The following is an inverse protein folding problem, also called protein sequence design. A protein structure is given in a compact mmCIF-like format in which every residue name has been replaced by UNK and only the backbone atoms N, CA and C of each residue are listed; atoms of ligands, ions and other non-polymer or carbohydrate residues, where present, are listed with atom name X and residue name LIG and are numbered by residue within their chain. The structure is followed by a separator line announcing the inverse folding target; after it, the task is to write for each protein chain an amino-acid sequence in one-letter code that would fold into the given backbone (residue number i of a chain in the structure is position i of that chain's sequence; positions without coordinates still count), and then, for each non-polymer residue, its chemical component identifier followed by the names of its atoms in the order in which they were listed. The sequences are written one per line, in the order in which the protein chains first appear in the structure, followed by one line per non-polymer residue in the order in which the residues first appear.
data_IF_186220647537
#
_entry.id   IF_186220647537
#
_cell.length_a   1.000
_cell.length_b   1.000
_cell.length_c   1.000
_cell.angle_alpha   90.00
_cell.angle_beta   90.00
_cell.angle_gamma   90.00
#
_symmetry.space_group_name_H-M   'P 1'
#
loop_
_entity.id
_entity.type
_entity.pdbx_description
1 polymer ?
#
# COMPACT_ATOMS: atom_id res chain seq x y z
N UNK A 1 7.58 -22.30 -6.79
CA UNK A 1 8.60 -21.20 -6.97
C UNK A 1 7.30 -20.06 -6.07
N UNK A 2 7.91 -19.12 -5.33
CA UNK A 2 7.36 -17.68 -4.86
C UNK A 2 6.33 -17.51 -6.28
N UNK A 3 5.48 -16.42 -6.04
CA UNK A 3 5.19 -15.85 -7.28
C UNK A 3 5.40 -14.70 -7.36
N UNK A 4 5.40 -13.63 -8.48
CA UNK A 4 5.72 -12.56 -8.12
C UNK A 4 5.03 -11.89 -9.64
N UNK A 5 5.26 -10.17 -9.73
CA UNK A 5 4.46 -9.51 -10.57
C UNK A 5 5.48 -8.23 -11.06
N UNK A 6 5.41 -7.55 -12.22
CA UNK A 6 5.51 -6.72 -12.47
C UNK A 6 4.83 -5.39 -13.33
N UNK A 7 4.93 -4.49 -13.14
CA UNK A 7 3.86 -3.55 -13.91
C UNK A 7 4.69 -2.19 -14.42
N UNK A 8 5.02 -1.97 -15.34
CA UNK A 8 5.34 -0.40 -15.94
C UNK A 8 4.57 0.12 -16.41
N UNK A 9 4.34 1.65 -15.95
CA UNK A 9 3.83 2.78 -16.76
C UNK A 9 4.02 3.81 -17.23
N UNK A 10 3.84 4.89 -18.09
CA UNK A 10 4.35 5.83 -18.59
C UNK A 10 3.91 7.04 -17.73
N UNK A 11 4.08 7.50 -16.86
CA UNK A 11 3.56 8.55 -16.04
C UNK A 11 2.80 9.82 -16.56
N UNK A 12 3.08 9.91 -17.78
CA UNK A 12 2.80 10.99 -18.76
C UNK A 12 1.41 10.81 -19.29
N UNK A 13 1.61 9.69 -19.85
CA UNK A 13 -0.09 8.69 -20.69
C UNK A 13 -1.00 7.97 -19.63
N UNK A 14 -0.34 7.69 -18.60
CA UNK A 14 -1.34 6.27 -18.03
C UNK A 14 -1.38 4.90 -18.64
N UNK A 15 -0.13 4.99 -19.58
CA UNK A 15 -0.05 3.79 -20.71
C UNK A 15 0.13 2.72 -20.28
N UNK A 16 0.21 1.73 -20.03
CA UNK A 16 0.68 0.26 -19.64
C UNK A 16 1.73 -0.16 -20.35
N UNK A 17 3.04 -0.29 -19.97
CA UNK A 17 4.36 -0.48 -20.96
C UNK A 17 4.17 -2.07 -20.61
N UNK A 18 4.04 -2.52 -19.84
CA UNK A 18 4.35 -3.61 -19.26
C UNK A 18 3.77 -4.26 -17.91
N UNK A 19 3.50 -5.89 -18.33
CA UNK A 19 2.50 -6.12 -17.02
C UNK A 19 3.51 -7.54 -17.11
N UNK A 20 3.21 -8.49 -16.14
CA UNK A 20 3.99 -9.90 -15.90
C UNK A 20 3.26 -10.23 -14.73
N UNK A 21 3.03 -11.31 -14.57
CA UNK A 21 2.83 -12.33 -13.31
C UNK A 21 2.88 -13.52 -13.73
N UNK A 22 4.25 -13.78 -12.62
CA UNK A 22 4.14 -15.19 -12.71
C UNK A 22 4.24 -16.22 -11.58
N UNK A 23 3.66 -17.77 -11.14
CA UNK A 23 3.93 -18.24 -12.45
C UNK A 23 3.14 -18.20 -13.63
N UNK A 24 3.47 -17.98 -14.65
CA UNK A 24 2.47 -18.05 -15.97
C UNK A 24 2.03 -19.70 -16.17
N UNK A 25 1.56 -19.77 -17.01
CA UNK A 25 1.06 -21.00 -17.97
C UNK A 25 0.95 -20.80 -19.60
N UNK A 26 0.56 -21.89 -20.24
CA UNK A 26 0.47 -21.82 -21.57
C UNK A 26 -0.80 -21.69 -21.68
N UNK A 27 -1.32 -21.05 -21.92
CA UNK A 27 -2.87 -20.08 -23.08
C UNK A 27 -3.49 -21.59 -23.85
N UNK A 28 -2.41 -21.95 -24.77
CA UNK A 28 -3.05 -23.01 -25.67
C UNK A 28 -3.99 -24.25 -25.10
N UNK A 29 -3.08 -24.30 -24.11
CA UNK A 29 -3.93 -25.60 -23.06
C UNK A 29 -5.23 -25.16 -23.17
N UNK A 30 -5.97 -24.64 -22.55
CA UNK A 30 -7.29 -24.14 -22.78
C UNK A 30 -8.28 -23.55 -24.04
N UNK A 31 -7.28 -23.48 -25.32
CA UNK A 31 -8.13 -23.04 -26.46
C UNK A 31 -7.99 -24.43 -27.10
N UNK A 32 -7.27 -25.34 -27.50
CA UNK A 32 -7.44 -26.50 -27.94
C UNK A 32 -7.48 -27.76 -27.28
N UNK A 33 -8.07 -28.79 -27.92
CA UNK A 33 -8.44 -30.12 -27.08
C UNK A 33 -6.81 -30.81 -26.25
N UNK A 34 -7.11 -31.93 -25.77
CA UNK A 34 -5.89 -32.71 -25.66
C UNK A 34 -5.34 -32.43 -24.58
N UNK A 35 -5.10 -31.26 -24.08
CA UNK A 35 -4.50 -31.27 -22.78
C UNK A 35 -4.97 -31.17 -21.56
N UNK A 36 -6.11 -31.96 -21.35
CA UNK A 36 -6.67 -32.49 -20.07
C UNK A 36 -6.02 -32.14 -18.59
N UNK A 37 -4.63 -32.90 -18.89
CA UNK A 37 -3.94 -33.28 -17.67
C UNK A 37 -2.80 -32.12 -17.46
N UNK A 38 -2.41 -31.12 -18.66
CA UNK A 38 -1.93 -29.71 -18.17
C UNK A 38 -2.98 -28.49 -17.50
N UNK A 39 -3.94 -28.62 -18.18
CA UNK A 39 -5.54 -28.03 -17.62
C UNK A 39 -5.61 -28.40 -15.88
N UNK A 40 -5.41 -29.51 -16.09
CA UNK A 40 -5.71 -30.08 -14.08
C UNK A 40 -4.90 -29.82 -13.42
N UNK A 41 -3.31 -29.67 -13.93
CA UNK A 41 -2.63 -29.23 -13.40
C UNK A 41 -2.19 -27.78 -12.74
N UNK A 42 -2.25 -26.99 -14.13
CA UNK A 42 -2.54 -25.51 -13.87
C UNK A 42 -4.02 -25.18 -12.97
N UNK A 43 -5.37 -26.03 -12.91
CA UNK A 43 -6.43 -25.61 -11.99
C UNK A 43 -5.65 -25.40 -10.35
N UNK A 44 -4.81 -27.11 -10.18
CA UNK A 44 -4.41 -27.38 -9.19
C UNK A 44 -3.25 -27.11 -8.82
N UNK A 45 -2.46 -26.09 -8.95
CA UNK A 45 -1.21 -25.57 -8.65
C UNK A 45 -1.39 -24.50 -7.69
N UNK A 46 -0.72 -24.91 -6.43
CA UNK A 46 -0.77 -24.07 -5.58
C UNK A 46 -0.16 -22.60 -5.47
N UNK A 47 0.29 -22.80 -6.55
CA UNK A 47 1.59 -21.45 -6.96
C UNK A 47 0.50 -20.83 -7.58
N UNK A 48 -0.96 -20.84 -8.21
CA UNK A 48 -1.94 -20.30 -8.62
C UNK A 48 -1.27 -19.23 -9.97
N UNK A 49 -0.90 -20.50 -10.58
CA UNK A 49 -0.65 -19.24 -12.11
C UNK A 49 -1.58 -18.71 -13.39
N UNK A 50 -3.26 -19.05 -12.56
CA UNK A 50 -4.27 -18.43 -13.61
C UNK A 50 -4.06 -17.07 -12.64
N UNK A 51 -3.98 -16.23 -11.51
CA UNK A 51 -3.73 -15.69 -10.65
C UNK A 51 -3.06 -14.23 -11.23
N UNK A 52 -3.30 -13.58 -12.11
CA UNK A 52 -2.84 -12.04 -12.79
C UNK A 52 -2.88 -11.32 -11.31
N UNK A 53 -1.52 -11.63 -10.59
CA UNK A 53 -1.00 -10.56 -9.39
C UNK A 53 -0.68 -9.26 -9.50
N UNK A 54 -0.55 -8.75 -11.39
CA UNK A 54 0.05 -7.36 -11.42
C UNK A 54 -1.58 -6.36 -10.99
N UNK A 55 -2.68 -6.85 -11.27
CA UNK A 55 -4.09 -6.53 -11.40
C UNK A 55 -5.03 -6.83 -10.22
N UNK A 56 -4.95 -8.44 -9.97
CA UNK A 56 -5.69 -8.81 -9.12
C UNK A 56 -4.84 -9.55 -7.69
N UNK A 57 -3.76 -9.87 -8.05
CA UNK A 57 -2.80 -9.86 -6.55
C UNK A 57 -3.45 -8.43 -5.14
N UNK A 58 -3.73 -8.50 -4.44
CA UNK A 58 -3.77 -7.84 -3.27
C UNK A 58 -3.03 -8.20 -1.70
N UNK A 59 -1.87 -7.03 -1.54
CA UNK A 59 -1.04 -7.22 -0.87
C UNK A 59 -1.20 -5.30 -0.13
N UNK A 60 -0.69 -5.81 1.52
CA UNK A 60 -0.45 -4.46 2.23
C UNK A 60 0.92 -3.73 1.44
N UNK A 61 0.26 -2.41 1.33
CA UNK A 61 1.42 -1.90 0.64
C UNK A 61 2.85 -1.44 0.48
N UNK A 62 2.97 -1.75 2.30
CA UNK A 62 4.19 -1.54 3.21
C UNK A 62 4.29 0.08 2.91
N UNK A 63 6.12 0.35 3.12
CA UNK A 63 6.66 1.86 3.13
C UNK A 63 6.33 2.45 1.83
N UNK A 64 5.40 1.60 0.53
CA UNK A 64 5.40 2.47 -0.28
C UNK A 64 4.57 3.33 -0.25
N UNK A 65 3.58 3.14 0.68
CA UNK A 65 2.44 4.32 1.18
C UNK A 65 2.80 5.64 1.47
N UNK A 66 3.80 5.68 2.06
CA UNK A 66 5.01 6.96 2.95
C UNK A 66 5.03 8.41 1.77
N UNK A 67 5.03 7.78 0.84
CA UNK A 67 5.04 8.98 -0.07
C UNK A 67 3.81 9.59 -0.28
N UNK A 68 2.85 8.84 -0.72
CA UNK A 68 1.19 9.30 -0.43
C UNK A 68 0.63 10.22 0.45
N UNK A 69 1.54 9.66 1.88
CA UNK A 69 1.03 9.99 3.33
C UNK A 69 1.71 11.62 3.58
N UNK A 70 2.55 11.43 3.03
CA UNK A 70 3.62 12.73 3.09
C UNK A 70 2.81 13.89 2.08
N UNK A 71 2.46 13.81 0.76
CA UNK A 71 1.73 14.73 0.24
C UNK A 71 0.37 14.79 1.43
N UNK A 72 -0.28 14.16 1.76
CA UNK A 72 -1.31 14.21 2.56
C UNK A 72 -0.75 15.11 3.30
N UNK A 73 0.05 15.08 4.37
CA UNK A 73 0.02 15.77 5.20
C UNK A 73 0.53 17.44 5.47
N UNK A 74 1.23 17.27 3.54
CA UNK A 74 1.74 18.57 3.96
C UNK A 74 0.65 19.51 2.97
N UNK A 75 -0.26 18.58 2.18
CA UNK A 75 -1.41 19.06 1.36
C UNK A 75 -2.41 19.61 2.85
N UNK A 76 -2.49 18.88 3.70
CA UNK A 76 -3.81 18.99 4.70
C UNK A 76 -2.79 20.09 5.55
N UNK A 77 -1.57 20.91 6.12
CA UNK A 77 -0.67 21.51 7.10
C UNK A 77 -0.51 21.09 8.10
N UNK A 78 -0.45 19.25 8.35
CA UNK A 78 -0.27 19.03 9.42
C UNK A 78 1.31 19.30 9.47
N UNK A 79 2.04 19.01 8.59
CA UNK A 79 3.57 19.32 8.53
C UNK A 79 3.89 20.47 7.79
N UNK A 80 4.95 21.04 7.64
CA UNK A 80 6.18 21.95 6.78
C UNK A 80 7.13 21.08 6.53
N UNK A 81 7.47 21.35 4.89
CA UNK A 81 9.11 20.92 5.38
C UNK A 81 10.32 20.28 6.47
N UNK A 82 9.99 21.62 7.21
CA UNK A 82 10.68 22.19 7.52
C UNK A 82 10.57 21.17 9.06
N UNK A 83 9.00 21.03 9.46
CA UNK A 83 8.82 20.09 10.48
C UNK A 83 9.59 18.75 10.95
N UNK A 84 9.88 18.64 12.28
CA UNK A 84 10.78 17.28 12.51
C UNK A 84 10.11 16.53 14.07
N UNK A 85 10.50 15.42 13.63
CA UNK A 85 10.04 14.45 14.91
C UNK A 85 11.64 14.22 15.38
N UNK A 86 11.07 13.47 16.91
CA UNK A 86 12.90 12.62 16.86
C UNK A 86 12.44 11.80 17.08
N UNK A 87 13.17 10.52 16.02
CA UNK A 87 12.84 9.04 15.89
C UNK A 87 13.75 8.81 16.90
N UNK A 88 13.68 7.81 18.09
CA UNK A 88 14.62 7.32 19.10
C UNK A 88 14.59 6.02 18.81
N UNK A 89 14.15 4.88 17.57
CA UNK A 89 13.77 3.66 17.40
C UNK A 89 12.18 3.37 17.82
N UNK A 90 11.16 3.92 18.13
CA UNK A 90 10.32 3.55 18.43
C UNK A 90 9.25 4.63 19.56
N UNK A 91 8.09 4.69 19.10
CA UNK A 91 7.09 5.44 20.46
C UNK A 91 6.36 4.12 21.40
N UNK A 92 6.13 4.83 22.28
CA UNK A 92 5.37 4.34 23.30
C UNK A 92 4.53 5.07 23.68
N UNK A 93 3.08 4.27 23.15
CA UNK A 93 1.73 4.87 23.66
C UNK A 93 1.12 4.24 24.53
N UNK A 94 0.90 4.15 25.49
CA UNK A 94 0.50 3.82 26.89
C UNK A 94 1.08 2.49 27.24
N UNK A 95 0.65 1.11 27.23
CA UNK A 95 1.36 -0.02 26.97
C UNK A 95 1.96 -0.45 25.65
N UNK A 96 1.59 -0.14 25.59
CA UNK A 96 1.87 -0.51 23.59
C UNK A 96 3.50 0.54 22.77
N UNK A 97 4.25 -0.45 22.35
CA UNK A 97 5.33 -0.07 21.78
C UNK A 97 5.26 -0.29 20.45
N UNK A 98 5.29 1.12 19.48
CA UNK A 98 5.60 0.79 18.36
C UNK A 98 6.89 1.20 17.72
N UNK A 99 7.71 -0.19 17.22
CA UNK A 99 9.09 -0.02 17.14
C UNK A 99 9.13 0.63 15.38
N UNK A 100 10.27 1.42 15.38
CA UNK A 100 11.06 1.41 14.20
C UNK A 100 12.08 0.60 13.62
N UNK A 101 11.97 0.35 12.26
CA UNK A 101 13.18 -0.73 11.81
C UNK A 101 14.72 -0.91 12.66
N UNK A 102 14.84 0.31 12.14
CA UNK A 102 16.04 1.01 12.89
C UNK A 102 16.32 1.14 14.99
N UNK A 103 16.95 0.06 15.06
CA UNK A 103 17.35 0.43 16.66
C UNK A 103 17.73 1.74 16.89
N UNK A 104 17.45 2.06 17.64
CA UNK A 104 18.27 3.25 18.25
C UNK A 104 17.69 4.37 17.94
N UNK A 105 16.87 4.06 16.68
CA UNK A 105 16.48 5.62 15.51
C UNK A 105 16.99 6.17 14.68
N UNK A 106 16.19 7.04 13.91
CA UNK A 106 16.86 7.97 12.38
C UNK A 106 17.72 9.41 13.77
N UNK A 107 17.40 9.89 14.69
CA UNK A 107 17.75 10.90 15.57
C UNK A 107 16.42 11.74 14.89
N UNK A 108 16.93 13.52 14.61
CA UNK A 108 16.00 13.81 14.48
C UNK A 108 15.44 14.37 12.57
N UNK A 109 14.18 13.59 12.48
CA UNK A 109 13.93 13.72 11.19
C UNK A 109 13.01 14.38 9.99
N UNK A 110 13.03 15.22 9.08
CA UNK A 110 12.21 16.05 8.81
C UNK A 110 11.57 15.16 7.65
N UNK A 111 10.62 15.33 6.64
CA UNK A 111 9.77 14.60 5.77
C UNK A 111 10.81 14.24 4.87
N UNK A 112 11.76 14.48 4.35
CA UNK A 112 13.22 14.61 3.61
C UNK A 112 13.40 13.08 3.65
N UNK A 113 14.36 13.35 4.98
CA UNK A 113 15.02 12.12 5.68
C UNK A 113 13.66 10.99 6.01
N UNK A 114 12.33 10.97 6.36
CA UNK A 114 11.65 10.25 6.42
C UNK A 114 11.62 9.25 5.43
N UNK A 115 11.27 10.14 4.66
CA UNK A 115 11.17 9.11 2.81
C UNK A 115 12.57 8.64 2.20
N UNK A 116 13.58 8.74 2.67
CA UNK A 116 15.31 8.88 2.58
C UNK A 116 14.91 7.37 3.35
N UNK A 117 15.39 7.51 4.02
CA UNK A 117 15.10 6.63 5.12
C UNK A 117 14.59 5.47 5.83
N UNK A 118 12.80 5.86 5.00
CA UNK A 118 11.77 5.22 5.71
C UNK A 118 11.35 4.95 6.96
N UNK A 119 11.35 5.90 7.55
CA UNK A 119 11.20 6.08 9.02
C UNK A 119 10.12 5.80 9.45
N UNK A 120 9.71 4.85 10.30
CA UNK A 120 8.19 4.42 10.54
C UNK A 120 7.85 5.69 11.71
N UNK A 121 8.83 5.86 12.53
CA UNK A 121 8.29 6.92 13.69
C UNK A 121 8.06 8.54 13.39
N UNK A 122 8.25 8.47 12.14
CA UNK A 122 7.87 9.69 11.44
C UNK A 122 6.59 9.64 10.76
N UNK A 123 6.11 8.83 10.28
CA UNK A 123 4.98 8.11 9.64
C UNK A 123 3.79 7.72 10.72
N UNK A 124 4.46 7.19 12.09
CA UNK A 124 3.45 7.05 13.01
C UNK A 124 3.11 8.71 13.42
N UNK A 125 3.94 9.68 13.31
CA UNK A 125 3.29 10.82 14.13
C UNK A 125 2.26 11.36 13.07
N UNK A 126 3.08 11.97 12.28
CA UNK A 126 2.30 12.53 10.98
C UNK A 126 0.75 11.32 10.81
N UNK A 127 0.73 10.49 11.19
CA UNK A 127 -0.38 9.47 10.58
C UNK A 127 -1.31 9.77 11.75
N UNK A 128 -0.78 9.20 12.89
CA UNK A 128 -2.03 8.69 13.84
C UNK A 128 -1.84 10.04 15.32
N UNK A 129 -0.66 10.90 14.92
CA UNK A 129 -0.19 12.03 16.17
C UNK A 129 1.01 11.84 16.80
N UNK A 130 1.29 11.95 17.91
CA UNK A 130 2.33 11.79 18.80
C UNK A 130 2.69 12.86 19.30
N UNK A 131 2.65 13.14 21.04
CA UNK A 131 3.12 14.06 21.76
C UNK A 131 2.30 15.39 21.24
N UNK A 132 2.73 16.60 20.78
CA UNK A 132 2.39 17.88 20.12
C UNK A 132 2.52 17.46 18.79
N UNK A 133 2.77 16.50 18.12
CA UNK A 133 2.63 16.49 16.41
C UNK A 133 1.19 16.32 16.34
N UNK A 134 0.07 16.76 15.94
CA UNK A 134 -0.90 16.20 15.02
C UNK A 134 -1.12 15.01 14.35
N UNK A 135 -1.78 14.74 14.30
CA UNK A 135 -1.83 13.24 12.70
C UNK A 135 -3.12 13.56 12.00
N UNK A 136 -2.88 13.12 10.94
CA UNK A 136 -4.39 13.20 9.32
C UNK A 136 -5.29 12.36 10.53
N UNK A 137 -4.94 11.53 10.86
CA UNK A 137 -6.33 10.47 11.06
C UNK A 137 -6.49 9.63 9.84
N UNK A 138 -7.56 8.18 10.61
CA UNK A 138 -7.84 7.63 8.98
C UNK A 138 -8.57 7.81 8.13
N UNK A 139 -8.92 8.97 8.25
CA UNK A 139 -10.63 9.25 7.71
C UNK A 139 -9.59 10.12 6.71
N UNK A 140 -8.41 11.36 6.72
CA UNK A 140 -7.95 12.26 5.59
C UNK A 140 -6.98 11.27 4.99
N UNK A 141 -6.18 10.07 5.88
CA UNK A 141 -5.84 9.29 4.92
C UNK A 141 -6.35 8.74 4.01
N UNK A 142 -7.17 7.58 4.66
CA UNK A 142 -8.37 7.01 3.35
C UNK A 142 -8.56 8.04 2.48
N UNK A 143 -9.09 9.30 2.31
CA UNK A 143 -9.65 10.26 1.34
C UNK A 143 -8.23 10.35 0.52
N UNK A 144 -7.37 10.77 0.85
CA UNK A 144 -6.00 11.33 -0.34
C UNK A 144 -5.54 9.28 -1.05
N UNK A 145 -5.68 8.24 -0.34
CA UNK A 145 -5.17 7.68 -1.00
C UNK A 145 -6.31 7.06 -1.88
N UNK A 146 -7.36 7.57 -1.58
CA UNK A 146 -8.77 7.05 -2.61
C UNK A 146 -8.49 8.12 -3.77
N UNK A 147 -8.04 9.35 -3.98
CA UNK A 147 -7.66 9.96 -4.26
C UNK A 147 -6.50 9.43 -5.32
N UNK A 148 -5.81 8.69 -4.80
CA UNK A 148 -4.55 7.88 -5.89
C UNK A 148 -4.82 6.96 -6.10
N UNK A 149 -6.15 6.71 -6.38
CA UNK A 149 -7.01 5.36 -7.03
C UNK A 149 -6.81 4.05 -6.46
N UNK A 150 -6.30 3.95 -4.51
CA UNK A 150 -6.55 3.30 -3.82
C UNK A 150 -7.60 2.08 -3.52
N UNK A 151 -8.31 1.56 -3.36
CA UNK A 151 -9.35 1.40 -2.65
C UNK A 151 -10.76 0.98 -3.71
N UNK A 152 -10.38 1.41 -5.13
CA UNK A 152 -11.15 1.23 -6.50
C UNK A 152 -10.35 0.87 -7.88
N UNK A 153 -11.14 -0.03 -8.53
CA UNK A 153 -10.91 -0.04 -9.75
C UNK A 153 -10.36 0.81 -10.52
N UNK A 154 -8.97 0.93 -11.08
CA UNK A 154 -8.79 1.60 -12.28
C UNK A 154 -9.50 1.98 -13.51
N UNK A 155 -10.02 0.76 -13.77
CA UNK A 155 -10.49 0.99 -15.53
C UNK A 155 -9.53 0.78 -16.04
N UNK A 156 -8.21 -0.60 -15.63
CA UNK A 156 -8.03 -1.06 -17.22
C UNK A 156 -8.60 -1.74 -17.83
N UNK A 157 -8.60 -2.36 -19.08
CA UNK A 157 -9.00 -2.71 -20.25
C UNK A 157 -8.79 -4.74 -19.90
N UNK A 158 -8.69 -5.05 -18.86
CA UNK A 158 -8.64 -6.49 -18.76
C UNK A 158 -9.63 -7.04 -17.84
N UNK A 159 -10.14 -8.08 -18.08
CA UNK A 159 -10.89 -8.80 -16.75
C UNK A 159 -10.06 -9.07 -15.46
N UNK A 160 -11.11 -9.16 -14.28
CA UNK A 160 -10.17 -9.10 -13.34
C UNK A 160 -9.75 -8.01 -12.32
N UNK A 161 -9.07 -7.05 -13.03
CA UNK A 161 -9.10 -6.21 -11.67
C UNK A 161 -9.50 -6.06 -10.44
N UNK A 162 -8.74 -6.04 -9.24
CA UNK A 162 -9.43 -6.48 -8.03
C UNK A 162 -9.09 -4.43 -7.45
N UNK A 163 -10.06 -4.52 -6.76
CA UNK A 163 -10.14 -3.02 -6.44
C UNK A 163 -9.40 -2.36 -5.15
N UNK A 164 -8.52 -3.25 -4.68
CA UNK A 164 -7.95 -3.50 -3.14
C UNK A 164 -8.92 -2.86 -1.93
N UNK A 165 -8.40 -2.56 -0.91
CA UNK A 165 -9.17 -2.34 -0.09
C UNK A 165 -8.54 -1.28 0.85
N UNK A 166 -9.20 -0.35 1.10
CA UNK A 166 -8.94 1.09 2.53
C UNK A 166 -9.70 0.52 3.52
N UNK A 167 -9.04 0.09 4.76
CA UNK A 167 -10.08 0.05 6.15
C UNK A 167 -10.50 1.35 6.55
N UNK A 168 -11.76 1.49 6.64
CA UNK A 168 -12.72 2.78 7.18
C UNK A 168 -12.78 2.47 8.54
N UNK A 169 -13.13 3.99 9.31
CA UNK A 169 -13.86 3.60 11.03
C UNK A 169 -15.65 2.57 10.85
N UNK A 170 -16.08 2.87 9.65
CA UNK A 170 -17.20 1.98 9.59
C UNK A 170 -17.06 1.04 9.19
N UNK A 171 -16.27 0.57 8.59
CA UNK A 171 -15.75 -0.87 8.26
C UNK A 171 -15.34 -1.67 9.71
N UNK A 172 -14.54 -0.56 9.95
CA UNK A 172 -14.33 -1.99 11.40
C UNK A 172 -15.47 -1.90 12.18
N UNK A 173 -15.94 -1.38 12.55
CA UNK A 173 -17.38 -1.06 13.69
C UNK A 173 -17.88 -2.45 12.97
N UNK A 174 -18.61 -2.30 11.56
CA UNK A 174 -19.78 -3.30 10.87
C UNK A 174 -19.32 -4.95 10.93
N UNK A 175 -17.91 -4.70 10.17
CA UNK A 175 -17.29 -5.82 9.82
C UNK A 175 -16.61 -6.78 10.92
N UNK A 176 -15.50 -6.02 11.44
CA UNK A 176 -14.84 -6.42 12.68
C UNK A 176 -15.40 -6.53 13.67
N UNK A 177 -16.45 -5.88 14.27
CA UNK A 177 -16.93 -5.46 15.80
C UNK A 177 -16.03 -5.08 16.54
N UNK A 178 -15.06 -4.55 16.44
CA UNK A 178 -14.10 -3.83 17.09
C UNK A 178 -13.61 -2.68 16.96
N UNK A 179 -13.90 -1.56 17.74
CA UNK A 179 -13.37 -0.10 17.61
C UNK A 179 -12.23 0.25 16.89
N UNK A 180 -11.84 0.99 16.12
CA UNK A 180 -10.31 1.40 15.46
C UNK A 180 -9.85 2.12 16.39
N UNK A 181 -8.37 1.77 16.71
CA UNK A 181 -7.82 2.33 17.83
C UNK A 181 -6.59 3.46 17.08
N UNK A 182 -6.04 3.88 17.89
CA UNK A 182 -4.65 4.59 17.57
C UNK A 182 -3.70 3.80 16.92
N UNK A 183 -3.41 2.58 17.20
CA UNK A 183 -2.48 1.49 16.71
C UNK A 183 -2.80 1.41 15.66
N UNK A 184 -4.49 0.82 14.75
CA UNK A 184 -4.59 0.74 14.03
C UNK A 184 -4.23 1.87 12.62
N UNK A 185 -4.32 3.25 13.14
CA UNK A 185 -3.98 3.87 12.57
C UNK A 185 -2.42 4.56 12.23
N UNK A 186 -1.35 4.11 13.45
CA UNK A 186 -0.01 3.75 13.36
C UNK A 186 0.29 2.70 12.12
N UNK A 187 -0.27 1.36 12.07
CA UNK A 187 -0.02 0.33 11.03
C UNK A 187 -0.48 1.21 9.64
N UNK A 188 -1.99 1.83 9.56
CA UNK A 188 -1.75 1.69 8.63
C UNK A 188 -1.45 2.56 7.85
N UNK A 189 -0.41 3.75 8.50
CA UNK A 189 0.55 5.20 8.39
C UNK A 189 2.01 4.48 7.74
N UNK A 190 1.80 3.14 7.58
CA UNK A 190 3.47 2.36 6.88
C UNK A 190 2.81 1.50 6.45
N UNK A 191 1.56 1.03 5.56
CA UNK A 191 0.78 0.19 4.69
C UNK A 191 1.11 -0.81 5.40
N UNK A 192 0.53 -1.52 6.37
CA UNK A 192 0.15 -2.39 7.52
C UNK A 192 -1.17 -2.42 8.11
N UNK A 193 -1.70 -3.25 8.42
CA UNK A 193 -2.75 -3.68 9.21
C UNK A 193 -4.17 -4.24 8.24
N UNK A 194 -5.41 -3.93 7.94
CA UNK A 194 -5.86 -3.90 6.84
C UNK A 194 -6.08 -4.07 5.53
N UNK A 195 -5.23 -2.71 5.27
CA UNK A 195 -5.15 -2.28 3.91
C UNK A 195 -4.37 -3.26 3.13
N UNK A 196 -5.08 -3.30 2.17
CA UNK A 196 -4.50 -4.10 0.54
C UNK A 196 -4.83 -3.40 -0.57
N UNK A 197 -3.61 -3.41 -1.63
CA UNK A 197 -3.54 -2.99 -3.34
C UNK A 197 -3.18 -3.64 -3.68
N UNK A 198 -3.56 -3.45 -5.39
CA UNK A 198 -2.84 -4.01 -6.27
C UNK A 198 -1.57 -3.25 -6.62
N UNK A 199 -0.72 -4.23 -7.39
CA UNK A 199 0.62 -3.54 -7.93
C UNK A 199 0.22 -2.67 -8.70
N UNK A 200 -0.78 -2.95 -9.92
CA UNK A 200 -1.35 -1.65 -10.65
C UNK A 200 -1.56 -0.67 -9.82
N UNK A 201 -2.58 -0.62 -8.92
CA UNK A 201 -2.67 0.99 -7.96
C UNK A 201 -1.40 1.28 -7.11
N UNK A 202 -0.49 0.58 -7.05
CA UNK A 202 0.85 1.32 -6.48
C UNK A 202 1.98 1.86 -7.80
N UNK A 203 1.36 0.87 -9.06
CA UNK A 203 2.43 1.90 -9.73
C UNK A 203 1.94 3.27 -10.29
N UNK A 204 0.60 2.84 -10.54
CA UNK A 204 -0.18 4.27 -10.71
C UNK A 204 -0.24 5.52 -10.41
N UNK A 205 -0.49 5.07 -8.60
CA UNK A 205 -0.03 6.16 -7.76
C UNK A 205 1.52 7.07 -7.59
N UNK A 206 2.42 5.91 -7.68
CA UNK A 206 3.43 6.20 -8.35
C UNK A 206 3.69 7.11 -9.51
N UNK A 207 3.31 6.78 -10.43
CA UNK A 207 3.19 7.30 -11.75
C UNK A 207 2.14 9.04 -11.76
N UNK A 208 1.32 8.77 -10.63
CA UNK A 208 0.42 10.45 -10.44
C UNK A 208 1.45 11.20 -9.63
N UNK A 209 2.71 10.73 -8.26
CA UNK A 209 3.72 11.02 -7.94
C UNK A 209 5.02 11.95 -8.76
N UNK A 210 4.52 11.22 -9.98
CA UNK A 210 6.05 11.56 -10.74
C UNK A 210 5.76 12.48 -11.60
N UNK A 211 3.99 12.21 -12.02
CA UNK A 211 3.95 13.77 -13.21
C UNK A 211 3.48 14.68 -12.30
N UNK A 212 3.64 14.90 -10.96
CA UNK A 212 2.65 16.19 -10.50
C UNK A 212 1.46 16.14 -10.43
#
# INVERSE_FOLDING_TARGET
SPGGAAVALDPRSGAVLAMVSVPSYDDNWFVSGGHSTDRSAVLNDSAKPLLNRAEAGQYPSGSIIKPLLATAALAEHVITPSTTVLSVGGFKVGSNFFPDWKAGGHGVTNVIKALAESVNTFFYAIGGGYQDQAGLGVDRMVRYLSRFGWGARLGIDLPGEASGFLPTLEWRTTKRATPWRLGDTYHLSIGQGDIEVTLLQITASCAAVANG
#
